data_IF_703809907736
#
_entry.id   IF_703809907736
#
_cell.length_a   1.000
_cell.length_b   1.000
_cell.length_c   1.000
_cell.angle_alpha   90.00
_cell.angle_beta   90.00
_cell.angle_gamma   90.00
#
_symmetry.space_group_name_H-M   'P 1'
#
loop_
_entity.id
_entity.type
_entity.pdbx_description
1 polymer ?
#
# COMPACT_ATOMS: atom_id res chain seq x y z
N UNK A 1 19.91 26.03 -31.22
CA UNK A 1 18.44 25.60 -31.50
C UNK A 1 18.34 25.00 -30.36
N UNK A 2 17.76 25.20 -29.59
CA UNK A 2 17.01 25.38 -28.09
C UNK A 2 16.34 23.99 -28.08
N UNK A 3 16.72 22.73 -27.23
CA UNK A 3 15.88 21.39 -27.01
C UNK A 3 14.70 21.62 -25.85
N UNK A 4 13.71 22.32 -27.15
CA UNK A 4 12.50 22.31 -25.89
C UNK A 4 11.44 20.66 -25.76
N UNK A 5 12.25 20.06 -25.14
CA UNK A 5 11.86 18.77 -24.64
C UNK A 5 11.09 19.34 -23.59
N UNK A 6 9.60 19.13 -23.91
CA UNK A 6 8.70 19.18 -23.05
C UNK A 6 8.27 17.54 -22.37
N UNK A 7 8.29 17.55 -21.27
CA UNK A 7 8.15 16.55 -20.73
C UNK A 7 6.96 15.40 -21.27
N UNK A 8 7.69 14.52 -22.01
CA UNK A 8 6.15 13.38 -22.35
C UNK A 8 4.99 13.57 -20.47
N UNK A 9 3.96 13.24 -21.04
CA UNK A 9 3.11 12.90 -19.75
C UNK A 9 3.17 11.50 -19.57
N UNK A 10 3.61 12.03 -18.13
CA UNK A 10 3.44 10.56 -17.29
C UNK A 10 2.72 9.37 -17.39
N UNK A 11 2.19 8.67 -17.95
CA UNK A 11 0.79 7.80 -17.77
C UNK A 11 1.21 6.88 -16.45
N UNK A 12 0.52 7.20 -15.72
CA UNK A 12 -0.04 6.34 -14.60
C UNK A 12 -0.98 5.29 -14.59
N UNK A 13 -0.45 3.88 -14.69
CA UNK A 13 -1.36 3.12 -15.44
C UNK A 13 -2.56 3.02 -13.98
N UNK A 14 -3.83 2.96 -14.20
CA UNK A 14 -4.91 2.68 -13.62
C UNK A 14 -5.01 0.92 -13.05
N UNK A 15 -5.85 0.58 -12.12
CA UNK A 15 -5.56 -0.63 -11.36
C UNK A 15 -6.55 -1.25 -12.80
N UNK A 16 -7.08 -0.83 -13.17
CA UNK A 16 -8.25 -1.35 -14.19
C UNK A 16 -7.78 -1.52 -15.65
N UNK A 17 -7.01 -0.60 -15.57
CA UNK A 17 -5.74 -0.90 -17.21
C UNK A 17 -4.78 -2.15 -17.09
N UNK A 18 -4.25 -2.59 -15.99
CA UNK A 18 -3.35 -3.83 -15.79
C UNK A 18 -3.59 -5.19 -14.67
N UNK A 19 -3.79 -5.80 -15.42
CA UNK A 19 -3.93 -7.14 -14.29
C UNK A 19 -2.86 -7.03 -13.91
N UNK A 20 -1.61 -7.05 -13.96
CA UNK A 20 -0.51 -7.09 -12.95
C UNK A 20 -0.89 -6.05 -11.68
N UNK A 21 -1.05 -4.94 -12.36
CA UNK A 21 -1.08 -3.61 -10.90
C UNK A 21 -2.31 -4.01 -10.45
N UNK A 22 -3.24 -4.11 -10.49
CA UNK A 22 -4.49 -4.98 -9.52
C UNK A 22 -3.83 -6.18 -9.02
N UNK A 23 -2.95 -7.16 -9.37
CA UNK A 23 -2.65 -8.07 -8.62
C UNK A 23 -1.74 -7.40 -7.64
N UNK A 24 -0.64 -6.97 -7.88
CA UNK A 24 0.26 -5.78 -7.26
C UNK A 24 -0.10 -5.12 -6.15
N UNK A 25 -1.63 -4.30 -6.07
CA UNK A 25 -2.24 -3.37 -5.24
C UNK A 25 -3.15 -4.08 -4.54
N UNK A 26 -3.55 -5.53 -4.77
CA UNK A 26 -4.46 -6.55 -3.99
C UNK A 26 -3.59 -7.01 -2.81
N UNK A 27 -1.95 -7.74 -3.64
CA UNK A 27 -1.11 -8.54 -2.75
C UNK A 27 -0.90 -7.14 -1.39
N UNK A 28 -0.57 -6.14 -2.14
CA UNK A 28 -0.45 -4.83 -1.25
C UNK A 28 -0.83 -4.72 0.12
N UNK A 29 -2.46 -4.22 -0.17
CA UNK A 29 -3.60 -4.30 0.84
C UNK A 29 -3.57 -5.23 1.55
N UNK A 30 -3.30 -7.16 1.38
CA UNK A 30 -3.11 -8.12 2.25
C UNK A 30 -1.63 -7.68 2.86
N UNK A 31 -0.53 -7.42 2.98
CA UNK A 31 0.63 -6.68 3.40
C UNK A 31 -0.14 -5.54 4.51
N UNK A 32 -0.47 -4.61 3.90
CA UNK A 32 -1.03 -3.94 4.84
C UNK A 32 -1.39 -4.23 6.02
N UNK A 33 -2.51 -4.98 5.59
CA UNK A 33 -3.03 -5.86 6.99
C UNK A 33 -2.43 -6.50 7.72
N UNK A 34 -1.02 -7.53 7.37
CA UNK A 34 -0.92 -7.68 7.97
C UNK A 34 0.27 -7.54 9.08
N UNK A 35 0.73 -6.16 8.52
CA UNK A 35 2.02 -5.55 9.32
C UNK A 35 0.89 -4.59 9.84
N UNK A 36 -0.29 -4.30 9.93
CA UNK A 36 -0.87 -3.92 10.86
C UNK A 36 -1.54 -4.80 12.60
N UNK A 37 -1.40 -5.99 12.29
CA UNK A 37 -1.82 -6.70 13.25
C UNK A 37 -0.85 -7.20 13.79
N UNK A 38 0.04 -7.06 12.84
CA UNK A 38 1.10 -7.22 14.08
C UNK A 38 1.72 -6.55 14.54
N UNK A 39 1.57 -5.13 14.54
CA UNK A 39 1.73 -4.10 15.43
C UNK A 39 0.80 -3.61 16.12
N UNK A 40 -0.53 -3.97 15.92
CA UNK A 40 -1.75 -3.32 16.46
C UNK A 40 -2.49 -4.64 17.00
N UNK A 41 -2.29 -5.43 17.68
CA UNK A 41 -3.36 -6.49 17.72
C UNK A 41 -4.05 -6.42 18.09
N UNK A 42 -5.08 -5.73 18.80
CA UNK A 42 -6.30 -5.08 18.91
C UNK A 42 -6.96 -4.95 17.87
N UNK A 43 -6.58 -4.51 16.90
CA UNK A 43 -7.14 -3.81 15.71
C UNK A 43 -7.67 -5.24 14.89
N UNK A 44 -9.13 -4.97 14.59
CA UNK A 44 -9.37 -6.01 13.77
C UNK A 44 -9.79 -5.35 12.19
N UNK A 45 -9.06 -5.88 11.46
CA UNK A 45 -9.86 -5.94 10.16
C UNK A 45 -10.79 -6.46 9.49
N UNK A 46 -11.43 -5.34 8.55
CA UNK A 46 -12.79 -4.87 7.86
C UNK A 46 -12.80 -5.13 6.50
N UNK A 47 -12.53 -4.07 5.42
CA UNK A 47 -12.81 -3.65 4.52
C UNK A 47 -11.06 -3.34 3.74
N UNK A 48 -10.60 -3.81 2.14
CA UNK A 48 -9.32 -3.77 1.94
C UNK A 48 -9.40 -3.45 0.51
N UNK A 49 -10.75 -3.04 -0.09
CA UNK A 49 -10.09 -2.98 -1.75
C UNK A 49 -9.57 -2.13 -2.18
N UNK A 50 -9.07 -2.64 -3.57
CA UNK A 50 -8.00 -1.79 -5.09
C UNK A 50 -8.81 -0.39 -4.74
N UNK A 51 -8.43 0.17 -5.24
CA UNK A 51 -9.37 2.07 -5.98
C UNK A 51 -8.63 1.83 -7.33
N UNK A 52 -9.19 2.84 -7.85
CA UNK A 52 -8.28 3.23 -9.44
C UNK A 52 -6.99 3.60 -9.21
N UNK A 53 -6.14 4.44 -8.51
CA UNK A 53 -4.95 4.50 -8.19
C UNK A 53 -4.42 3.86 -7.26
N UNK A 54 -5.04 3.25 -6.57
CA UNK A 54 -4.21 2.89 -4.96
C UNK A 54 -4.66 1.41 -4.17
N UNK A 55 -4.99 1.54 -3.16
CA UNK A 55 -5.84 0.58 -1.97
C UNK A 55 -5.79 1.52 -0.91
N UNK A 56 -6.69 1.02 -0.06
CA UNK A 56 -6.96 1.57 1.43
C UNK A 56 -7.40 0.30 2.52
N UNK A 57 -7.68 0.30 3.56
CA UNK A 57 -7.99 -0.42 4.47
C UNK A 57 -8.46 -0.15 5.42
N UNK A 58 -9.65 -0.37 6.04
CA UNK A 58 -10.25 -0.27 7.34
C UNK A 58 -10.08 -1.10 8.30
N UNK A 59 -9.76 -0.56 9.80
CA UNK A 59 -9.37 -1.07 10.33
C UNK A 59 -10.17 -0.12 12.09
N UNK A 60 -11.30 -0.99 12.32
CA UNK A 60 -11.58 -0.64 13.98
C UNK A 60 -10.33 -1.26 15.10
N UNK A 61 -9.94 -0.04 15.06
CA UNK A 61 -8.91 -0.43 16.16
C UNK A 61 -9.48 0.73 17.56
N UNK A 62 -9.42 0.24 18.76
CA UNK A 62 -10.21 1.20 19.77
C UNK A 62 -8.89 3.06 19.77
N UNK A 63 -7.74 2.80 19.63
CA UNK A 63 -7.14 4.32 19.61
C UNK A 63 -6.74 4.33 17.83
N UNK A 64 -7.18 5.76 17.57
CA UNK A 64 -7.19 6.15 15.97
C UNK A 64 -5.42 5.85 15.98
N UNK A 65 -4.89 5.67 14.99
CA UNK A 65 -3.71 5.71 14.33
C UNK A 65 -2.96 7.16 14.23
N UNK A 66 -2.14 7.61 14.96
CA UNK A 66 -0.62 8.47 14.70
C UNK A 66 -0.14 8.87 13.05
N UNK A 67 0.22 9.41 13.03
CA UNK A 67 1.33 9.70 11.89
C UNK A 67 2.45 8.93 12.15
N UNK A 68 2.54 8.67 13.33
CA UNK A 68 4.05 7.76 13.54
C UNK A 68 3.63 6.84 13.69
N UNK A 69 2.42 5.96 13.95
CA UNK A 69 2.35 4.70 13.69
C UNK A 69 2.49 4.55 11.96
N UNK A 70 1.42 5.30 11.07
CA UNK A 70 1.80 5.21 9.72
C UNK A 70 3.15 5.14 9.56
N UNK A 71 4.20 5.67 9.79
CA UNK A 71 5.45 5.64 9.47
C UNK A 71 6.17 3.69 9.96
N UNK A 72 5.63 3.57 11.41
CA UNK A 72 5.66 2.15 11.94
C UNK A 72 5.53 0.97 11.01
N UNK A 73 4.23 1.29 10.78
CA UNK A 73 3.10 0.11 9.49
C UNK A 73 4.08 -0.05 8.48
N UNK A 74 4.08 1.51 7.64
CA UNK A 74 4.93 1.64 6.11
C UNK A 74 6.46 0.69 6.60
N UNK A 75 7.35 0.91 8.00
CA UNK A 75 8.47 -0.14 8.05
C UNK A 75 8.58 -1.32 7.89
N UNK A 76 7.07 -1.82 8.68
CA UNK A 76 6.66 -3.44 8.88
C UNK A 76 6.66 -3.77 7.25
N UNK A 77 5.75 -3.29 6.88
CA UNK A 77 5.35 -3.73 5.67
C UNK A 77 6.72 -3.94 4.33
N UNK A 78 7.84 -3.36 4.57
CA UNK A 78 8.69 -3.39 3.66
C UNK A 78 9.61 -4.28 4.41
N UNK A 79 9.57 -4.66 5.79
CA UNK A 79 10.11 -6.09 6.02
C UNK A 79 9.40 -7.24 5.90
N UNK A 80 7.89 -7.11 5.61
CA UNK A 80 7.48 -8.46 5.36
C UNK A 80 7.83 -9.06 3.70
N UNK A 81 7.99 -7.57 2.67
CA UNK A 81 8.35 -7.79 1.45
C UNK A 81 9.36 -7.84 1.20
N UNK A 82 10.57 -7.92 2.35
CA UNK A 82 11.62 -8.26 1.87
C UNK A 82 11.65 -10.07 2.12
N UNK A 83 12.86 -10.22 0.51
CA UNK A 83 12.88 -11.74 0.56
C UNK A 83 13.83 -11.85 2.24
N UNK A 84 13.06 -13.11 2.76
CA UNK A 84 13.62 -13.96 3.69
C UNK A 84 14.95 -14.55 3.09
N UNK A 85 16.14 -14.24 3.12
CA UNK A 85 17.25 -15.05 2.08
C UNK A 85 17.51 -15.67 4.04
N UNK A 86 16.88 -16.98 3.12
CA UNK A 86 17.39 -18.41 4.80
C UNK A 86 18.32 -19.12 4.40
#
# INVERSE_FOLDING_TARGET
MSNDVSPEPIHLPKTSESEQIKRIRHTTSHILAMAVQKLFPKAQVTIGPWIENGFYYDFDNPDPFSEKDLKQIEKEMVKIIKPKIQ
#
